data_IF_282906225267
#
_entry.id   IF_282906225267
#
_cell.length_a   1.000
_cell.length_b   1.000
_cell.length_c   1.000
_cell.angle_alpha   90.00
_cell.angle_beta   90.00
_cell.angle_gamma   90.00
#
_symmetry.space_group_name_H-M   'P 1'
#
loop_
_entity.id
_entity.type
_entity.pdbx_description
1 polymer ?
#
# COMPACT_ATOMS: atom_id res chain seq x y z
N UNK A 1 -9.10 66.06 -17.32
CA UNK A 1 -9.99 64.87 -16.89
C UNK A 1 -10.09 63.51 -17.83
N UNK A 2 -9.40 63.24 -18.70
CA UNK A 2 -9.01 62.05 -19.39
C UNK A 2 -7.82 61.10 -18.87
N UNK A 3 -7.04 61.81 -18.48
CA UNK A 3 -5.31 61.23 -18.22
C UNK A 3 -5.87 60.48 -16.70
N UNK A 4 -6.08 61.35 -16.01
CA UNK A 4 -6.40 60.61 -14.22
C UNK A 4 -7.19 58.93 -14.71
N UNK A 5 -7.65 58.58 -15.59
CA UNK A 5 -8.67 57.69 -15.74
C UNK A 5 -8.11 56.58 -16.55
N UNK A 6 -7.29 56.68 -16.97
CA UNK A 6 -6.35 55.79 -17.80
C UNK A 6 -5.04 55.18 -16.54
N UNK A 7 -4.89 56.19 -15.75
CA UNK A 7 -3.97 55.84 -14.48
C UNK A 7 -4.25 54.60 -13.76
N UNK A 8 -5.47 55.45 -13.00
CA UNK A 8 -6.33 54.13 -12.00
C UNK A 8 -7.06 53.01 -12.77
N UNK A 9 -7.20 53.04 -14.02
CA UNK A 9 -7.82 51.22 -14.81
C UNK A 9 -6.44 50.72 -15.08
N UNK A 10 -5.02 51.29 -15.52
CA UNK A 10 -3.77 50.46 -15.58
C UNK A 10 -3.30 49.98 -13.87
N UNK A 11 -3.20 50.91 -12.93
CA UNK A 11 -2.96 50.07 -11.84
C UNK A 11 -3.97 49.35 -10.68
N UNK A 12 -5.70 49.31 -11.54
CA UNK A 12 -6.25 48.62 -10.83
C UNK A 12 -6.06 47.23 -11.62
N UNK A 13 -5.52 46.88 -13.33
CA UNK A 13 -5.81 45.65 -13.49
C UNK A 13 -4.05 45.02 -13.21
N UNK A 14 -3.07 45.79 -12.57
CA UNK A 14 -2.11 45.16 -12.42
C UNK A 14 -2.52 44.60 -10.85
N UNK A 15 -3.20 45.03 -10.25
CA UNK A 15 -3.15 44.88 -8.83
C UNK A 15 -3.95 43.12 -8.89
N UNK A 16 -4.97 43.80 -9.78
CA UNK A 16 -5.87 41.80 -10.01
C UNK A 16 -5.15 40.70 -10.63
N UNK A 17 -3.94 41.46 -11.50
CA UNK A 17 -3.06 40.16 -12.27
C UNK A 17 -2.03 39.95 -10.80
N UNK A 18 -2.00 40.24 -10.23
CA UNK A 18 -1.01 40.26 -9.23
C UNK A 18 -1.49 38.97 -8.15
N UNK A 19 -3.02 39.65 -7.89
CA UNK A 19 -4.19 38.42 -6.92
C UNK A 19 -4.14 37.08 -7.61
N UNK A 20 -4.43 37.34 -9.02
CA UNK A 20 -4.59 36.27 -9.47
C UNK A 20 -3.74 35.10 -9.29
N UNK A 21 -2.43 35.71 -9.60
CA UNK A 21 -1.39 35.18 -9.66
C UNK A 21 -0.72 34.60 -8.51
N UNK A 22 -0.85 35.16 -7.53
CA UNK A 22 -0.82 34.87 -6.30
C UNK A 22 -1.68 33.48 -5.26
N UNK A 23 -2.72 33.90 -6.20
CA UNK A 23 -4.31 32.59 -6.06
C UNK A 23 -3.53 31.52 -6.94
N UNK A 24 -3.06 31.64 -8.00
CA UNK A 24 -2.80 30.43 -8.89
C UNK A 24 -1.74 29.80 -8.23
N UNK A 25 -0.52 30.54 -7.65
CA UNK A 25 0.77 29.87 -7.09
C UNK A 25 0.36 29.36 -6.12
N UNK A 26 -0.81 29.94 -4.90
CA UNK A 26 -0.79 28.95 -3.63
C UNK A 26 -2.22 27.80 -4.31
N UNK A 27 -2.76 27.78 -4.98
CA UNK A 27 -3.81 26.65 -5.50
C UNK A 27 -2.61 25.16 -6.24
N UNK A 28 -1.29 25.95 -6.59
CA UNK A 28 -0.23 24.99 -7.23
C UNK A 28 0.59 23.91 -6.17
N UNK A 29 0.65 24.74 -4.83
CA UNK A 29 1.26 24.24 -4.11
C UNK A 29 0.47 23.38 -3.45
N UNK A 30 -0.80 22.99 -3.21
CA UNK A 30 -1.70 22.13 -2.65
C UNK A 30 -1.59 20.36 -3.50
N UNK A 31 -1.43 20.37 -4.68
CA UNK A 31 -1.65 19.18 -5.34
C UNK A 31 0.02 18.55 -5.17
N UNK A 32 1.01 19.41 -4.69
CA UNK A 32 2.15 18.35 -4.64
C UNK A 32 2.62 17.97 -3.59
N UNK A 33 1.77 18.42 -2.33
CA UNK A 33 1.77 17.64 -0.98
C UNK A 33 1.53 16.30 -0.88
N UNK A 34 0.76 15.43 -1.71
CA UNK A 34 0.17 14.00 -1.42
C UNK A 34 1.27 13.47 -2.37
N UNK A 35 1.62 13.74 -3.64
CA UNK A 35 2.67 12.63 -4.33
C UNK A 35 4.11 12.89 -3.55
N UNK A 36 4.44 13.41 -3.21
CA UNK A 36 5.90 13.82 -2.24
C UNK A 36 5.54 13.04 -1.12
N UNK A 37 4.49 12.83 -0.14
CA UNK A 37 4.04 11.79 0.35
C UNK A 37 3.39 9.99 0.26
N UNK A 38 3.37 9.98 -0.91
CA UNK A 38 3.32 8.64 -1.07
C UNK A 38 4.74 8.10 -1.16
N UNK A 39 5.51 9.01 -2.15
CA UNK A 39 6.67 8.09 -2.21
C UNK A 39 7.83 8.18 -1.30
N UNK A 40 7.45 8.85 0.04
CA UNK A 40 8.15 8.52 1.27
C UNK A 40 8.10 7.58 1.58
N UNK A 41 6.26 7.47 2.08
CA UNK A 41 5.98 6.06 2.87
C UNK A 41 6.12 4.69 1.75
N UNK A 42 6.20 4.88 0.72
CA UNK A 42 6.16 3.76 -0.27
C UNK A 42 7.56 3.31 -0.08
N UNK A 43 8.34 4.10 -0.20
CA UNK A 43 9.85 3.47 0.03
C UNK A 43 10.60 3.43 1.54
N UNK A 44 9.79 3.85 2.44
CA UNK A 44 9.58 2.96 3.87
C UNK A 44 9.32 1.71 3.80
N UNK A 45 7.95 1.73 3.42
CA UNK A 45 7.23 0.99 3.10
C UNK A 45 8.27 -0.71 2.53
N UNK A 46 8.92 -0.16 1.57
CA UNK A 46 9.50 -1.69 0.33
C UNK A 46 10.76 -1.92 1.96
N UNK A 47 11.40 -0.69 2.43
CA UNK A 47 12.14 -1.23 3.27
C UNK A 47 11.87 -2.18 4.75
N UNK A 48 11.00 -1.57 5.02
CA UNK A 48 10.41 -2.66 6.25
C UNK A 48 9.83 -3.57 5.61
N UNK A 49 9.04 -4.05 4.45
CA UNK A 49 8.64 -5.46 4.01
C UNK A 49 10.12 -6.09 3.64
N UNK A 50 11.18 -5.62 3.38
CA UNK A 50 12.43 -6.39 2.41
C UNK A 50 12.71 -6.45 3.97
N UNK A 51 13.07 -5.90 5.48
CA UNK A 51 13.81 -6.32 6.61
C UNK A 51 12.98 -7.54 7.32
N UNK A 52 11.89 -7.24 7.05
CA UNK A 52 10.74 -8.19 7.75
C UNK A 52 10.85 -9.47 6.86
N UNK A 53 10.59 -9.44 5.59
CA UNK A 53 11.23 -10.91 4.87
C UNK A 53 12.19 -11.31 5.26
N UNK A 54 13.50 -10.91 5.44
CA UNK A 54 14.69 -11.32 5.71
C UNK A 54 14.75 -11.69 7.25
N UNK A 55 13.67 -11.49 8.16
CA UNK A 55 13.71 -11.61 9.69
C UNK A 55 13.32 -13.24 9.59
N UNK A 56 13.44 -13.97 11.12
CA UNK A 56 13.02 -15.33 11.17
C UNK A 56 11.28 -14.80 11.03
N UNK A 57 10.93 -16.45 10.70
CA UNK A 57 9.31 -16.17 10.43
C UNK A 57 8.81 -16.24 11.74
N UNK A 58 7.40 -15.77 11.93
CA UNK A 58 7.09 -15.84 13.81
C UNK A 58 6.40 -17.21 13.58
N UNK A 59 6.56 -17.77 14.52
CA UNK A 59 5.73 -19.11 15.22
C UNK A 59 4.03 -18.51 14.72
N UNK A 60 3.26 -19.93 13.99
CA UNK A 60 1.92 -19.57 13.89
C UNK A 60 1.12 -19.81 15.38
N UNK A 61 0.53 -19.31 15.23
CA UNK A 61 -0.85 -18.56 16.58
C UNK A 61 -1.94 -19.36 16.38
N UNK A 62 -2.43 -19.26 15.11
CA UNK A 62 -3.28 -19.70 14.74
C UNK A 62 -3.76 -20.46 13.50
N UNK A 63 -4.90 -21.06 13.78
CA UNK A 63 -5.06 -22.04 12.61
C UNK A 63 -6.51 -21.94 12.12
N UNK A 64 -6.54 -21.92 10.53
CA UNK A 64 -8.08 -21.81 9.67
C UNK A 64 -8.04 -23.13 8.99
N UNK A 65 -8.76 -24.05 9.48
CA UNK A 65 -8.85 -25.52 8.42
C UNK A 65 -7.47 -26.14 8.35
N UNK A 66 -6.88 -25.60 7.60
CA UNK A 66 -4.87 -26.76 7.14
C UNK A 66 -4.50 -25.44 6.78
N UNK A 67 -4.45 -24.37 7.07
CA UNK A 67 -3.72 -22.98 6.99
C UNK A 67 -3.37 -22.74 8.14
N UNK A 68 -1.91 -22.53 8.73
CA UNK A 68 -1.80 -22.09 10.28
C UNK A 68 -0.58 -20.76 9.39
N UNK A 69 -0.92 -20.05 10.71
CA UNK A 69 -0.50 -18.35 10.73
C UNK A 69 0.12 -17.92 12.01
N UNK A 70 0.92 -16.96 12.01
CA UNK A 70 0.87 -15.95 13.13
C UNK A 70 -0.11 -15.06 12.81
N UNK A 71 -0.72 -15.03 13.87
CA UNK A 71 -2.58 -13.53 14.23
C UNK A 71 -1.32 -12.42 15.31
N UNK A 72 -1.53 -11.80 14.66
CA UNK A 72 -0.96 -10.27 15.36
C UNK A 72 -1.60 -9.91 16.74
N UNK A 73 -1.70 -9.42 17.47
CA UNK A 73 -2.07 -8.59 18.47
C UNK A 73 -2.98 -7.55 17.92
N UNK A 74 -4.22 -7.96 18.34
CA UNK A 74 -5.71 -6.77 17.53
C UNK A 74 -6.08 -7.48 16.20
N UNK A 75 -5.50 -8.12 15.92
CA UNK A 75 -6.34 -9.27 14.32
C UNK A 75 -6.95 -9.95 14.66
N UNK A 76 -8.20 -10.38 14.10
CA UNK A 76 -9.12 -11.48 14.52
C UNK A 76 -9.69 -12.04 13.04
N UNK A 77 -9.98 -13.33 13.31
CA UNK A 77 -10.42 -13.59 11.82
C UNK A 77 -11.88 -13.51 12.07
N UNK A 78 -12.85 -12.98 10.64
CA UNK A 78 -13.83 -12.70 10.47
C UNK A 78 -14.73 -13.72 10.14
N UNK A 79 -14.01 -13.89 8.91
CA UNK A 79 -14.87 -15.29 7.85
C UNK A 79 -13.51 -16.23 7.34
N UNK A 80 -13.50 -17.41 6.86
CA UNK A 80 -12.44 -18.74 6.45
C UNK A 80 -13.30 -19.25 5.40
N UNK A 81 -12.92 -19.46 4.51
CA UNK A 81 -12.86 -20.47 3.11
C UNK A 81 -11.04 -21.59 3.02
N UNK A 82 -11.15 -22.21 2.19
CA UNK A 82 -10.31 -23.52 2.12
C UNK A 82 -8.86 -22.40 1.97
N UNK A 83 -9.29 -21.78 0.89
CA UNK A 83 -7.99 -20.70 0.26
C UNK A 83 -7.90 -19.26 0.58
N UNK A 84 -9.03 -18.36 1.73
CA UNK A 84 -9.23 -17.27 1.77
C UNK A 84 -9.93 -17.22 2.84
N UNK A 85 -9.05 -16.38 3.92
CA UNK A 85 -9.65 -16.03 5.34
C UNK A 85 -9.67 -14.44 5.23
N UNK A 86 -10.68 -13.92 5.86
CA UNK A 86 -10.97 -12.84 6.02
C UNK A 86 -10.56 -12.32 7.35
N UNK A 87 -9.39 -11.60 7.57
CA UNK A 87 -9.12 -10.89 8.70
C UNK A 87 -9.08 -9.62 9.20
N UNK A 88 -9.69 -9.20 10.26
CA UNK A 88 -9.92 -7.68 10.92
C UNK A 88 -8.80 -7.32 11.55
N UNK A 89 -9.03 -5.30 11.80
CA UNK A 89 -8.44 -5.40 13.27
C UNK A 89 -8.87 -3.42 12.89
N UNK A 90 -9.47 -3.66 14.07
CA UNK A 90 -10.50 -2.40 14.01
C UNK A 90 -11.43 -2.30 12.68
N UNK A 91 -11.42 -1.15 12.18
CA UNK A 91 -12.42 -1.44 11.22
C UNK A 91 -11.81 -1.35 9.77
N UNK A 92 -10.50 -2.27 10.08
CA UNK A 92 -9.70 -2.31 8.84
C UNK A 92 -9.92 -4.26 8.19
N UNK A 93 -9.75 -4.11 7.07
CA UNK A 93 -10.25 -5.81 6.52
C UNK A 93 -9.02 -5.72 5.76
N UNK A 94 -8.36 -7.54 5.80
CA UNK A 94 -7.73 -7.80 5.12
C UNK A 94 -8.04 -9.22 4.74
N UNK A 95 -7.56 -9.58 3.74
CA UNK A 95 -7.75 -10.78 2.74
C UNK A 95 -6.41 -11.82 3.03
N UNK A 96 -6.25 -12.77 3.23
CA UNK A 96 -5.22 -13.83 3.28
C UNK A 96 -5.69 -14.92 2.63
N UNK A 97 -5.11 -14.92 1.43
CA UNK A 97 -5.13 -15.99 0.06
C UNK A 97 -3.86 -16.70 -0.04
N UNK A 98 -4.17 -18.40 0.02
CA UNK A 98 -3.03 -19.17 -0.32
C UNK A 98 -3.26 -20.34 -1.22
N UNK A 99 -2.69 -20.71 -1.82
CA UNK A 99 -2.83 -21.60 -2.95
C UNK A 99 -1.89 -22.99 -2.17
N UNK A 100 -2.23 -24.30 -1.90
CA UNK A 100 -1.26 -24.93 -0.99
C UNK A 100 -0.42 -25.42 -2.54
N UNK A 101 -0.97 -25.82 -3.34
CA UNK A 101 -0.05 -26.24 -4.45
C UNK A 101 1.72 -25.64 -4.67
N UNK A 102 1.54 -24.27 -3.80
CA UNK A 102 2.56 -23.19 -4.33
C UNK A 102 3.62 -23.39 -3.49
N UNK A 103 4.81 -23.91 -3.64
CA UNK A 103 6.19 -23.65 -2.28
C UNK A 103 6.66 -21.81 -2.27
N UNK A 104 7.70 -22.11 -1.05
CA UNK A 104 8.01 -20.61 -0.60
C UNK A 104 8.38 -19.89 -1.81
N UNK A 105 8.98 -20.77 -2.87
CA UNK A 105 9.84 -20.01 -4.02
C UNK A 105 8.81 -19.93 -5.58
N UNK A 106 7.78 -20.24 -5.25
CA UNK A 106 6.58 -19.76 -6.33
C UNK A 106 6.42 -18.44 -6.51
N UNK A 107 6.70 -18.11 -8.20
CA UNK A 107 6.17 -16.67 -8.36
C UNK A 107 4.63 -16.35 -8.93
N UNK A 108 4.26 -17.91 -9.10
CA UNK A 108 2.85 -17.98 -9.81
C UNK A 108 1.65 -16.60 -8.96
N UNK A 109 1.76 -17.07 -7.57
CA UNK A 109 0.19 -16.14 -7.09
C UNK A 109 1.32 -14.93 -7.10
N UNK A 110 2.45 -13.93 -7.23
CA UNK A 110 3.03 -12.97 -8.10
C UNK A 110 2.13 -12.43 -9.10
N UNK A 111 2.96 -13.27 -10.44
CA UNK A 111 2.09 -13.35 -11.40
C UNK A 111 0.91 -13.20 -11.65
N UNK A 112 -0.12 -13.62 -11.29
CA UNK A 112 -1.32 -13.55 -11.22
C UNK A 112 -2.03 -12.66 -10.35
N UNK A 113 -1.12 -12.16 -9.57
CA UNK A 113 -1.69 -10.54 -8.97
C UNK A 113 -1.09 -9.97 -10.04
N UNK A 114 -0.09 -9.52 -10.54
CA UNK A 114 0.42 -8.53 -11.46
C UNK A 114 -0.43 -8.44 -12.59
N UNK A 115 -0.73 -9.57 -13.54
CA UNK A 115 -1.92 -9.61 -13.99
C UNK A 115 -3.06 -8.64 -13.82
N UNK A 116 -3.54 -8.70 -12.83
CA UNK A 116 -4.74 -8.24 -12.82
C UNK A 116 -5.02 -6.30 -12.63
N UNK A 117 -3.89 -6.39 -12.96
CA UNK A 117 -3.64 -4.41 -13.37
C UNK A 117 -3.03 -4.43 -13.93
N UNK A 118 -3.79 -2.89 -15.02
CA UNK A 118 -3.31 -2.12 -15.90
C UNK A 118 -2.15 -1.75 -15.88
N UNK A 119 -1.29 -1.02 -14.64
CA UNK A 119 -0.73 -0.52 -13.90
C UNK A 119 -0.68 -0.41 -12.59
N UNK A 120 0.75 -0.82 -11.73
CA UNK A 120 0.74 -0.69 -10.73
C UNK A 120 1.61 0.34 -10.11
N UNK A 121 1.55 1.19 -8.51
CA UNK A 121 2.19 2.42 -8.32
C UNK A 121 3.31 2.00 -7.87
N UNK A 122 3.93 1.09 -7.15
CA UNK A 122 4.71 0.11 -6.37
C UNK A 122 4.92 -1.15 -6.85
N UNK A 123 5.99 -1.89 -7.24
CA UNK A 123 6.47 -3.12 -7.47
C UNK A 123 7.21 -3.71 -7.76
N UNK A 124 7.37 -4.18 -6.25
CA UNK A 124 8.61 -4.92 -5.92
C UNK A 124 8.97 -5.95 -5.22
N UNK A 125 10.12 -6.71 -5.80
CA UNK A 125 10.45 -8.09 -5.37
C UNK A 125 11.32 -8.53 -4.38
N UNK A 126 11.54 -9.32 -3.55
CA UNK A 126 12.56 -9.90 -2.89
C UNK A 126 12.58 -11.57 -2.20
N UNK A 127 13.49 -11.50 -2.59
CA UNK A 127 14.41 -13.10 -2.82
C UNK A 127 15.33 -13.44 -2.12
N UNK A 128 15.30 -14.37 -1.45
CA UNK A 128 16.79 -15.47 -0.45
C UNK A 128 16.67 -16.88 -1.24
N UNK A 129 17.71 -17.25 -0.74
CA UNK A 129 18.29 -18.93 -1.44
C UNK A 129 16.81 -20.11 -0.70
N UNK A 130 15.69 -19.52 -0.51
CA UNK A 130 14.53 -20.74 -0.22
C UNK A 130 12.90 -19.73 -0.76
N UNK A 131 13.23 -18.23 -0.48
CA UNK A 131 11.84 -17.83 -0.75
C UNK A 131 11.86 -16.62 -1.78
N UNK A 132 10.69 -16.67 -2.11
CA UNK A 132 9.96 -15.18 -2.94
C UNK A 132 8.93 -14.60 -2.53
N UNK A 133 8.96 -13.43 -2.43
CA UNK A 133 8.55 -12.19 -1.66
C UNK A 133 7.93 -10.87 -2.48
N UNK A 134 7.02 -10.64 -2.37
CA UNK A 134 6.61 -9.36 -3.63
C UNK A 134 5.97 -8.43 -2.66
N UNK A 135 5.62 -6.86 -2.91
CA UNK A 135 5.21 -6.11 -2.28
C UNK A 135 4.29 -5.58 -3.81
N UNK A 136 3.05 -5.16 -4.16
CA UNK A 136 2.30 -4.65 -4.78
C UNK A 136 1.62 -3.36 -4.28
N UNK A 137 1.66 -2.06 -4.78
CA UNK A 137 0.80 -0.77 -4.20
C UNK A 137 0.08 -0.88 -5.04
N UNK A 138 -0.95 -0.36 -5.31
CA UNK A 138 -1.97 0.50 -6.16
C UNK A 138 -2.30 1.90 -5.49
N UNK A 139 -2.04 2.95 -5.94
CA UNK A 139 -3.07 4.18 -5.29
C UNK A 139 -4.58 4.18 -5.65
N UNK A 140 -5.21 4.20 -5.17
CA UNK A 140 -6.72 4.67 -4.95
C UNK A 140 -7.02 6.45 -4.96
N UNK A 141 -8.21 6.51 -4.77
CA UNK A 141 -8.36 8.05 -4.80
C UNK A 141 -8.79 8.44 -2.98
N UNK A 142 -8.58 9.55 -2.50
CA UNK A 142 -8.72 10.12 -1.15
C UNK A 142 -7.13 9.14 -0.16
N UNK A 143 -6.05 9.64 -0.75
CA UNK A 143 -4.48 8.87 -0.46
C UNK A 143 -4.67 7.44 0.32
N UNK A 144 -5.92 6.79 -0.27
CA UNK A 144 -6.04 5.16 -0.16
C UNK A 144 -4.91 4.67 -1.21
N UNK A 145 -4.96 3.09 -0.69
CA UNK A 145 -3.97 2.26 -1.40
C UNK A 145 -4.23 0.95 -1.35
N UNK A 146 -4.24 0.18 -2.47
CA UNK A 146 -4.44 -1.11 -2.23
C UNK A 146 -3.26 -1.89 -2.77
N UNK A 147 -2.99 -2.75 -1.02
CA UNK A 147 -1.57 -2.90 -0.91
C UNK A 147 -1.64 -4.57 -0.82
N UNK A 148 -0.97 -5.07 -0.96
CA UNK A 148 -0.32 -6.85 -1.41
C UNK A 148 0.90 -6.99 -0.98
N UNK A 149 0.62 -8.17 0.53
CA UNK A 149 2.05 -8.49 0.19
C UNK A 149 2.48 -10.15 0.69
N UNK A 150 3.45 -10.77 -0.62
CA UNK A 150 3.45 -12.30 -0.43
C UNK A 150 4.43 -13.07 -0.21
N UNK A 151 4.46 -13.94 -0.11
CA UNK A 151 5.67 -15.02 0.38
C UNK A 151 5.19 -16.42 -0.61
N UNK A 152 5.75 -16.58 -1.64
CA UNK A 152 4.98 -17.59 -1.98
C UNK A 152 3.51 -18.07 -3.12
N UNK A 153 3.21 -19.24 -2.37
CA UNK A 153 1.69 -19.75 -2.35
C UNK A 153 0.99 -19.08 -1.45
N UNK A 154 1.19 -17.49 -1.07
CA UNK A 154 0.41 -16.83 0.19
C UNK A 154 0.25 -15.65 -0.21
N UNK A 155 -0.65 -14.56 -0.05
CA UNK A 155 -0.78 -13.14 -0.18
C UNK A 155 -1.61 -12.90 0.57
N UNK A 156 -1.48 -11.32 0.75
CA UNK A 156 -2.31 -11.00 1.79
C UNK A 156 -2.77 -9.18 1.00
N UNK A 157 -3.80 -9.26 1.51
CA UNK A 157 -4.80 -7.66 0.40
C UNK A 157 -5.57 -6.84 1.63
N UNK A 158 -5.38 -5.27 1.73
CA UNK A 158 -5.93 -4.76 2.04
C UNK A 158 -6.24 -3.43 1.67
N UNK A 159 -7.13 -2.62 1.59
CA UNK A 159 -7.05 -1.34 1.72
C UNK A 159 -6.46 -0.20 2.44
N UNK A 160 -5.51 0.59 2.36
CA UNK A 160 -5.21 1.04 3.44
C UNK A 160 -4.28 2.53 3.08
N UNK A 161 -4.56 3.40 4.27
CA UNK A 161 -3.89 5.17 3.78
C UNK A 161 -2.55 5.22 3.50
N UNK A 162 -2.24 5.89 2.72
CA UNK A 162 -0.78 6.35 2.64
C UNK A 162 -0.11 6.69 3.83
N UNK A 163 -0.76 7.69 5.15
CA UNK A 163 0.08 7.53 6.06
C UNK A 163 0.64 5.88 7.02
N UNK A 164 -0.14 5.01 6.59
CA UNK A 164 -0.23 4.07 7.39
C UNK A 164 0.27 2.56 6.56
N UNK A 165 0.89 2.78 5.35
CA UNK A 165 1.46 1.56 4.49
C UNK A 165 2.59 0.70 5.44
N UNK A 166 3.65 1.56 5.75
CA UNK A 166 4.59 0.77 6.87
C UNK A 166 4.28 -0.11 7.89
N UNK A 167 3.57 0.31 8.62
CA UNK A 167 2.99 -0.07 9.96
C UNK A 167 2.43 -1.60 9.29
N UNK A 168 1.15 -1.19 8.29
CA UNK A 168 0.77 -2.18 8.01
C UNK A 168 1.29 -3.57 7.18
N UNK A 169 2.19 -2.95 6.30
CA UNK A 169 3.16 -3.95 5.27
C UNK A 169 4.09 -4.51 6.36
N UNK A 170 4.18 -4.42 7.65
CA UNK A 170 5.14 -4.80 8.09
C UNK A 170 4.14 -6.04 9.06
N UNK A 171 2.98 -6.05 9.70
CA UNK A 171 1.94 -6.95 9.85
C UNK A 171 2.05 -7.68 9.07
N UNK A 172 1.46 -7.63 7.40
CA UNK A 172 0.88 -8.25 6.69
C UNK A 172 1.99 -9.54 6.27
N UNK A 173 3.27 -8.76 6.12
CA UNK A 173 4.61 -9.86 5.98
C UNK A 173 4.84 -10.80 6.55
N UNK A 174 4.77 -10.19 8.08
CA UNK A 174 4.96 -11.51 9.31
C UNK A 174 4.07 -12.38 9.19
N UNK A 175 2.32 -11.96 8.79
CA UNK A 175 0.76 -12.76 8.42
C UNK A 175 1.82 -13.68 7.25
N UNK A 176 2.01 -13.20 6.31
CA UNK A 176 2.53 -14.43 4.95
C UNK A 176 3.60 -15.27 5.16
N UNK A 177 4.23 -14.68 6.04
CA UNK A 177 5.42 -15.58 6.19
C UNK A 177 5.74 -16.42 6.89
N UNK A 178 4.78 -16.49 7.94
CA UNK A 178 4.30 -17.36 8.69
C UNK A 178 3.36 -18.43 8.30
N UNK A 179 3.22 -18.45 7.26
CA UNK A 179 1.96 -19.45 6.61
C UNK A 179 2.49 -20.76 6.39
N UNK A 180 1.99 -21.84 7.34
CA UNK A 180 2.33 -23.20 6.73
C UNK A 180 1.08 -23.67 6.35
N UNK A 181 0.81 -24.85 5.55
CA UNK A 181 -0.40 -25.33 4.89
C UNK A 181 0.27 -27.24 5.67
N UNK A 182 -1.04 -28.00 5.88
CA UNK A 182 -0.63 -28.96 6.47
C UNK A 182 -1.73 -29.87 6.31
#
# INVERSE_FOLDING_TARGET
>A
MEIEYCFYKGESSLRLFKIITIFIISLGLLTACGNASYKKESKATIKIVNTTFHEKAKKPSKKSEKIHFYLPFGYEIDDSTPNNIILKNGSKTYILFVNPQEGPSSEVVYKTTVEQYKKLDTNEKFTDDKMFGYLTIKKLKDDMNEMTVGVGGAKITTQVKTSSLEEEAKAMTQIVHSVTYK
#
